data_IF_314238097074
#
_entry.id   IF_314238097074
#
_cell.length_a   1.000
_cell.length_b   1.000
_cell.length_c   1.000
_cell.angle_alpha   90.00
_cell.angle_beta   90.00
_cell.angle_gamma   90.00
#
_symmetry.space_group_name_H-M   'P 1'
#
loop_
_entity.id
_entity.type
_entity.pdbx_description
1 polymer ?
#
# COMPACT_ATOMS: atom_id res chain seq x y z
N UNK A 1 36.85 -48.95 -24.63
CA UNK A 1 36.16 -49.11 -23.56
C UNK A 1 37.01 -48.51 -22.47
N UNK A 2 36.31 -47.97 -21.50
CA UNK A 2 36.83 -47.70 -19.84
C UNK A 2 36.16 -46.52 -19.69
N UNK A 3 34.71 -46.28 -18.59
CA UNK A 3 33.93 -45.63 -18.36
C UNK A 3 35.09 -45.28 -16.88
N UNK A 4 34.91 -44.12 -16.47
CA UNK A 4 35.07 -43.96 -15.11
C UNK A 4 33.84 -42.12 -14.98
N UNK A 5 32.67 -43.09 -13.94
CA UNK A 5 31.98 -42.41 -13.47
C UNK A 5 31.98 -42.21 -12.15
N UNK A 6 32.03 -40.62 -11.45
CA UNK A 6 32.04 -40.65 -10.13
C UNK A 6 31.51 -39.04 -9.54
N UNK A 7 29.95 -39.11 -9.06
CA UNK A 7 29.28 -38.13 -8.82
C UNK A 7 29.82 -36.73 -8.02
N UNK A 8 29.87 -35.34 -8.06
CA UNK A 8 30.20 -34.56 -7.55
C UNK A 8 29.09 -34.25 -6.51
N UNK A 9 29.29 -34.45 -4.87
CA UNK A 9 28.16 -34.31 -4.06
C UNK A 9 27.54 -32.61 -3.90
N UNK A 10 26.57 -32.79 -3.99
CA UNK A 10 25.63 -31.58 -3.95
C UNK A 10 25.50 -31.07 -2.39
N UNK A 11 26.16 -29.87 -1.74
CA UNK A 11 25.73 -29.45 -1.10
C UNK A 11 24.57 -28.37 -0.73
N UNK A 12 23.19 -28.80 0.35
CA UNK A 12 22.35 -28.61 0.36
C UNK A 12 22.62 -27.20 1.72
N UNK A 13 22.21 -26.24 0.69
CA UNK A 13 22.78 -25.26 2.10
C UNK A 13 21.71 -24.88 2.38
N UNK A 14 20.74 -25.28 3.75
CA UNK A 14 19.47 -25.18 4.48
C UNK A 14 19.18 -23.34 4.45
N UNK A 15 18.80 -22.93 4.53
CA UNK A 15 17.90 -21.58 4.81
C UNK A 15 17.64 -22.04 5.59
N UNK A 16 17.93 -20.92 6.98
CA UNK A 16 16.53 -20.51 8.03
C UNK A 16 15.44 -20.01 7.95
N UNK A 17 14.17 -20.74 7.99
CA UNK A 17 13.09 -20.39 7.96
C UNK A 17 12.35 -19.66 9.43
N UNK A 18 12.86 -18.19 9.08
CA UNK A 18 12.38 -17.28 10.50
C UNK A 18 10.74 -17.21 9.85
N UNK A 19 9.88 -17.90 10.97
CA UNK A 19 8.03 -18.05 11.91
C UNK A 19 8.41 -16.40 11.58
N UNK A 20 7.43 -15.64 10.75
CA UNK A 20 7.25 -13.99 11.16
C UNK A 20 5.88 -14.29 11.90
N UNK A 21 5.64 -13.57 12.79
CA UNK A 21 4.67 -13.68 13.73
C UNK A 21 4.03 -12.99 13.55
N UNK A 22 2.23 -12.92 13.21
CA UNK A 22 1.69 -12.30 13.47
C UNK A 22 1.43 -10.67 12.73
N UNK A 23 0.21 -10.44 11.88
CA UNK A 23 -0.50 -9.02 11.83
C UNK A 23 -1.22 -8.57 13.10
N UNK A 24 -1.02 -7.27 12.90
CA UNK A 24 -1.92 -5.98 13.80
C UNK A 24 -1.13 -5.17 14.65
N UNK A 25 -1.05 -4.04 14.27
CA UNK A 25 -0.98 -2.63 14.66
C UNK A 25 -0.67 -1.71 13.88
N UNK A 26 -2.16 -0.92 13.48
CA UNK A 26 -2.05 0.74 12.65
C UNK A 26 -1.83 1.27 13.80
N UNK A 27 -0.52 1.21 14.00
CA UNK A 27 0.20 2.85 14.06
C UNK A 27 1.33 3.17 13.54
N UNK A 28 1.26 4.39 13.19
CA UNK A 28 2.08 5.24 12.27
C UNK A 28 3.23 5.55 13.46
N UNK A 29 4.74 5.39 13.17
CA UNK A 29 5.05 5.59 13.99
C UNK A 29 5.83 7.10 13.98
N UNK A 30 5.63 7.87 14.58
CA UNK A 30 6.15 9.18 14.61
C UNK A 30 8.01 9.14 14.79
N UNK A 31 8.72 9.93 13.75
CA UNK A 31 9.88 10.11 13.70
C UNK A 31 10.59 10.24 15.03
N UNK A 32 11.10 9.01 15.52
CA UNK A 32 11.43 9.43 16.60
C UNK A 32 13.21 9.87 16.36
N UNK A 33 13.54 11.10 16.87
CA UNK A 33 15.06 11.87 15.89
C UNK A 33 16.17 10.80 16.53
N UNK A 34 15.96 10.52 17.63
CA UNK A 34 16.92 9.57 18.23
C UNK A 34 17.29 8.15 17.53
N UNK A 35 16.12 7.56 16.38
CA UNK A 35 17.00 6.73 15.66
C UNK A 35 17.14 6.90 14.49
N UNK A 36 16.85 7.94 13.84
CA UNK A 36 17.48 8.93 12.60
C UNK A 36 18.90 8.80 13.12
N UNK A 37 19.17 9.50 14.12
CA UNK A 37 20.71 9.71 14.62
C UNK A 37 21.33 8.62 14.73
N UNK A 38 20.92 7.24 15.19
CA UNK A 38 21.64 6.16 14.92
C UNK A 38 21.58 5.62 13.84
N UNK A 39 20.51 5.84 12.55
CA UNK A 39 20.77 5.11 11.67
C UNK A 39 22.07 5.97 10.60
N UNK A 40 22.06 7.46 10.98
CA UNK A 40 23.05 8.10 10.32
C UNK A 40 24.04 8.35 10.57
N UNK A 41 25.00 7.28 12.33
CA UNK A 41 25.76 7.14 12.66
C UNK A 41 26.26 5.99 12.19
N UNK A 42 25.43 4.75 12.44
CA UNK A 42 25.41 3.39 11.35
C UNK A 42 25.88 3.26 9.94
N UNK A 43 25.18 4.57 9.17
CA UNK A 43 25.65 4.23 7.94
C UNK A 43 26.80 5.29 7.40
N UNK A 44 27.37 6.30 8.48
CA UNK A 44 28.43 6.76 8.84
C UNK A 44 30.47 6.13 9.44
N UNK A 45 29.75 4.68 9.76
CA UNK A 45 30.61 4.40 10.53
C UNK A 45 30.99 5.11 12.18
N UNK A 46 30.49 6.18 12.50
CA UNK A 46 30.91 7.16 13.64
C UNK A 46 30.73 5.84 14.80
N UNK A 47 30.53 4.90 15.02
CA UNK A 47 30.44 4.30 16.36
C UNK A 47 30.80 2.63 16.57
N UNK A 48 31.95 2.69 16.81
CA UNK A 48 32.52 1.71 17.69
C UNK A 48 33.98 1.65 17.96
N UNK A 49 34.28 3.20 18.48
CA UNK A 49 35.10 3.38 19.34
C UNK A 49 35.31 3.25 20.91
N UNK A 50 34.41 3.05 21.48
CA UNK A 50 33.68 3.19 23.30
C UNK A 50 32.89 2.06 23.34
N UNK A 51 33.59 0.44 23.08
CA UNK A 51 33.24 -0.36 24.10
C UNK A 51 34.10 -1.96 23.28
N UNK A 52 34.82 -2.44 24.39
CA UNK A 52 35.02 -3.82 23.68
C UNK A 52 36.60 -3.49 23.13
N UNK A 53 37.70 -4.39 23.83
CA UNK A 53 38.97 -4.52 23.64
C UNK A 53 39.17 -5.65 22.95
N UNK A 54 40.45 -5.75 22.30
CA UNK A 54 40.67 -7.56 22.47
C UNK A 54 40.55 -8.24 20.58
N UNK A 55 40.82 -7.26 19.58
CA UNK A 55 41.50 -7.99 18.55
C UNK A 55 42.47 -7.35 17.73
N UNK A 56 43.88 -8.14 17.47
CA UNK A 56 44.75 -7.23 16.79
C UNK A 56 44.29 -6.72 15.05
N UNK A 57 44.33 -5.97 14.29
CA UNK A 57 45.18 -5.75 13.46
C UNK A 57 45.66 -4.45 13.41
N UNK A 58 47.09 -4.08 13.06
CA UNK A 58 47.74 -2.98 12.45
C UNK A 58 47.26 -2.36 12.00
N UNK A 59 46.91 -0.95 11.71
CA UNK A 59 47.58 0.21 11.28
C UNK A 59 47.40 1.45 11.67
N UNK A 60 48.30 2.06 11.59
CA UNK A 60 48.61 3.63 12.56
C UNK A 60 47.71 4.53 12.25
N UNK A 61 47.24 5.14 13.34
CA UNK A 61 47.00 6.34 13.35
C UNK A 61 47.31 6.76 15.06
N UNK A 62 48.27 7.07 15.48
CA UNK A 62 48.35 8.36 16.64
C UNK A 62 47.46 9.67 16.72
N UNK A 63 45.82 8.98 16.84
CA UNK A 63 45.08 10.24 17.50
C UNK A 63 45.26 10.13 19.07
N UNK A 64 46.03 11.11 19.70
CA UNK A 64 46.18 11.99 20.83
C UNK A 64 44.85 11.36 21.67
N UNK A 65 44.38 10.39 22.75
CA UNK A 65 43.40 10.14 23.28
C UNK A 65 43.30 11.71 24.07
N UNK A 66 42.34 12.73 23.90
CA UNK A 66 41.89 13.47 24.67
C UNK A 66 40.55 13.36 24.35
N UNK A 67 39.74 13.94 25.98
CA UNK A 67 38.94 13.37 26.64
C UNK A 67 37.74 14.07 25.96
N UNK A 68 36.20 13.56 26.41
CA UNK A 68 35.38 13.92 25.69
C UNK A 68 34.86 15.32 26.00
N UNK A 69 35.89 16.32 26.35
CA UNK A 69 35.62 17.84 26.54
C UNK A 69 35.85 19.07 25.52
N UNK A 70 36.63 18.22 24.05
CA UNK A 70 36.95 19.08 22.89
C UNK A 70 35.21 18.97 21.72
N UNK A 71 34.62 18.57 22.35
CA UNK A 71 33.35 18.52 20.95
C UNK A 71 32.32 20.05 21.81
N UNK A 72 32.56 20.55 22.83
CA UNK A 72 31.55 21.59 22.85
C UNK A 72 32.51 23.06 22.51
N UNK A 73 33.18 23.04 21.65
CA UNK A 73 33.91 24.42 21.10
C UNK A 73 33.21 23.95 19.73
N UNK A 74 32.89 24.76 18.71
CA UNK A 74 32.93 25.48 17.67
C UNK A 74 34.07 26.27 18.11
N UNK A 75 35.38 25.60 17.34
CA UNK A 75 36.61 26.14 18.62
C UNK A 75 36.81 28.04 17.89
N UNK A 76 37.09 28.67 19.05
CA UNK A 76 37.35 30.24 18.96
C UNK A 76 37.67 30.24 17.00
N UNK A 77 38.27 29.83 16.80
CA UNK A 77 38.79 30.03 15.31
C UNK A 77 37.87 29.98 13.71
N UNK A 78 36.40 28.86 14.73
CA UNK A 78 35.90 28.96 13.18
C UNK A 78 34.42 30.10 13.56
N UNK A 79 34.78 30.98 14.33
CA UNK A 79 33.65 32.20 14.37
C UNK A 79 33.37 33.13 13.29
N UNK A 80 32.36 33.65 13.21
CA UNK A 80 32.42 34.27 11.79
C UNK A 80 33.02 35.87 11.70
N UNK A 81 33.49 36.71 13.33
CA UNK A 81 34.10 37.44 13.77
C UNK A 81 35.41 36.95 14.56
N UNK A 82 36.49 36.01 13.80
CA UNK A 82 37.16 35.89 14.19
C UNK A 82 38.50 36.71 13.69
N UNK A 83 39.13 37.36 14.96
CA UNK A 83 40.12 38.09 15.06
C UNK A 83 41.64 37.42 15.43
N UNK A 84 42.38 37.38 14.50
CA UNK A 84 43.95 36.55 14.01
C UNK A 84 44.65 37.61 15.40
N UNK A 85 44.50 38.84 15.21
CA UNK A 85 45.43 39.05 15.89
C UNK A 85 45.00 39.49 17.48
N UNK A 86 43.92 39.86 17.59
CA UNK A 86 43.49 39.26 18.95
C UNK A 86 44.01 37.91 19.55
N UNK A 87 43.26 36.89 18.78
CA UNK A 87 43.51 35.93 19.13
C UNK A 87 45.26 35.26 19.82
N UNK A 88 45.96 36.06 18.57
CA UNK A 88 47.40 35.72 19.08
C UNK A 88 47.95 36.48 20.02
N UNK A 89 47.56 37.73 20.31
CA UNK A 89 47.66 38.53 21.70
C UNK A 89 47.09 37.50 22.91
N UNK A 90 46.20 37.14 23.09
CA UNK A 90 45.33 36.42 24.01
C UNK A 90 46.34 35.21 24.10
N UNK A 91 46.72 34.50 23.25
CA UNK A 91 47.60 33.01 23.35
C UNK A 91 48.80 33.33 24.22
N UNK A 92 49.63 34.49 23.48
CA UNK A 92 50.96 35.15 24.04
C UNK A 92 50.90 35.31 25.30
N UNK A 93 49.75 36.28 25.75
CA UNK A 93 49.41 36.37 26.88
C UNK A 93 48.97 35.10 28.14
N UNK A 94 48.41 34.51 27.55
CA UNK A 94 48.43 33.52 28.14
C UNK A 94 49.08 32.43 28.25
N UNK A 95 49.95 32.12 27.35
CA UNK A 95 50.77 30.53 27.30
C UNK A 95 51.92 31.17 27.02
N UNK A 96 53.22 30.09 27.55
CA UNK A 96 54.70 30.48 27.16
C UNK A 96 55.00 29.74 25.98
N UNK A 97 56.20 30.03 25.05
CA UNK A 97 56.44 29.83 24.03
C UNK A 97 56.84 27.95 23.76
N UNK A 98 56.78 27.56 24.96
CA UNK A 98 56.39 25.73 24.87
C UNK A 98 55.09 25.82 24.28
N UNK A 99 53.64 26.14 25.04
CA UNK A 99 52.51 26.33 24.75
C UNK A 99 52.21 26.77 23.52
N UNK A 100 52.79 27.82 23.06
CA UNK A 100 52.55 28.47 21.65
C UNK A 100 53.26 27.45 20.68
N UNK A 101 53.85 26.74 20.60
CA UNK A 101 54.86 25.65 19.63
C UNK A 101 54.20 24.63 19.28
N UNK A 102 53.56 24.58 20.97
CA UNK A 102 52.51 23.22 20.93
C UNK A 102 51.37 23.76 19.86
N UNK A 103 50.32 25.04 19.65
CA UNK A 103 49.42 24.96 19.13
C UNK A 103 49.57 25.74 17.47
N UNK A 104 50.75 25.61 17.45
CA UNK A 104 51.31 26.25 16.23
C UNK A 104 51.48 24.42 15.36
N UNK A 105 51.77 23.60 16.38
CA UNK A 105 52.33 22.55 15.90
C UNK A 105 51.09 21.62 15.35
N UNK A 106 49.52 22.15 16.20
CA UNK A 106 48.37 21.35 16.32
C UNK A 106 47.87 21.94 15.19
N UNK A 107 48.29 23.39 14.96
CA UNK A 107 47.32 24.24 13.83
C UNK A 107 47.70 23.97 12.39
N UNK A 108 48.74 23.35 12.48
CA UNK A 108 49.77 23.22 11.05
C UNK A 108 49.51 21.61 10.84
N UNK A 109 48.91 20.59 11.92
CA UNK A 109 48.60 19.56 11.76
C UNK A 109 46.73 19.32 11.07
N UNK A 110 46.22 20.43 11.67
CA UNK A 110 44.81 20.74 11.37
C UNK A 110 44.68 21.39 9.45
N UNK A 111 45.68 22.23 9.46
CA UNK A 111 45.49 22.60 8.14
C UNK A 111 45.95 21.74 6.91
N UNK A 112 46.79 20.50 6.83
CA UNK A 112 46.83 19.39 6.42
C UNK A 112 45.13 18.67 6.41
N UNK A 113 45.26 18.31 7.47
CA UNK A 113 43.76 17.50 7.44
C UNK A 113 42.82 18.31 6.96
N UNK A 114 42.87 19.60 7.17
CA UNK A 114 41.45 20.01 6.36
C UNK A 114 41.74 20.07 5.09
N UNK A 115 42.72 20.33 4.49
CA UNK A 115 43.26 20.08 2.60
C UNK A 115 43.09 18.86 2.33
N UNK A 116 42.93 17.74 3.27
CA UNK A 116 42.80 16.29 2.88
C UNK A 116 41.58 16.34 2.78
N UNK A 117 40.70 16.72 3.57
CA UNK A 117 39.43 16.77 3.86
C UNK A 117 38.29 17.46 2.89
N UNK A 118 39.11 18.49 2.79
CA UNK A 118 38.59 19.25 1.75
C UNK A 118 38.51 18.59 -0.21
N UNK A 119 39.83 17.93 -0.36
CA UNK A 119 40.42 17.37 -1.04
C UNK A 119 39.21 15.86 -1.52
N UNK A 120 38.97 15.02 -0.58
CA UNK A 120 37.95 14.15 0.08
C UNK A 120 36.88 14.53 -0.97
N UNK A 121 36.18 15.53 -0.07
CA UNK A 121 34.62 16.24 -0.46
C UNK A 121 34.87 16.48 -1.65
N UNK A 122 35.82 17.10 -2.52
CA UNK A 122 36.23 16.83 -4.15
C UNK A 122 35.67 16.16 -4.72
N UNK A 123 36.75 15.00 -4.52
CA UNK A 123 36.64 13.88 -5.07
C UNK A 123 35.34 12.89 -5.12
N UNK A 124 34.55 12.96 -4.06
CA UNK A 124 33.42 12.38 -3.85
C UNK A 124 32.09 12.97 -4.39
N UNK A 125 31.89 14.37 -4.59
CA UNK A 125 31.68 15.13 -5.31
C UNK A 125 31.64 14.87 -6.61
N UNK A 126 32.92 14.74 -7.38
CA UNK A 126 32.78 14.10 -8.90
C UNK A 126 32.78 12.93 -9.23
N UNK A 127 32.71 12.06 -8.02
CA UNK A 127 32.80 10.70 -8.00
C UNK A 127 31.27 10.64 -8.57
N UNK A 128 30.41 11.42 -7.41
CA UNK A 128 28.81 11.26 -7.97
C UNK A 128 28.51 12.37 -8.82
N UNK A 129 28.94 13.06 -9.66
CA UNK A 129 28.06 13.87 -10.69
C UNK A 129 28.54 12.33 -12.16
N UNK A 130 29.94 12.05 -12.15
CA UNK A 130 30.37 11.10 -13.18
C UNK A 130 29.44 9.82 -12.96
N UNK A 131 29.21 9.15 -11.64
CA UNK A 131 28.36 8.15 -11.48
C UNK A 131 26.84 8.53 -12.20
N UNK A 132 25.80 10.10 -11.84
CA UNK A 132 24.80 10.50 -12.40
C UNK A 132 24.91 10.73 -14.26
N UNK A 133 26.02 11.07 -14.32
CA UNK A 133 26.18 11.08 -15.69
C UNK A 133 26.12 9.70 -16.22
N UNK A 134 27.04 8.87 -15.81
CA UNK A 134 26.72 7.32 -16.64
C UNK A 134 25.54 6.89 -16.07
N UNK A 135 24.59 7.36 -15.36
CA UNK A 135 23.15 6.35 -15.42
C UNK A 135 22.30 7.41 -16.04
N UNK A 136 22.57 8.63 -16.16
CA UNK A 136 21.37 9.28 -17.29
C UNK A 136 22.11 9.05 -18.71
N UNK A 137 23.25 8.31 -19.10
CA UNK A 137 23.81 7.77 -20.10
C UNK A 137 23.28 6.30 -20.19
N UNK A 138 23.01 5.55 -19.23
CA UNK A 138 22.59 3.93 -19.14
C UNK A 138 21.04 4.19 -20.12
N UNK A 139 20.41 5.37 -18.93
CA UNK A 139 18.67 5.07 -19.42
C UNK A 139 18.70 5.75 -20.56
N UNK A 140 19.35 6.96 -21.04
CA UNK A 140 18.81 7.43 -22.66
C UNK A 140 19.48 6.21 -23.31
N UNK A 141 20.37 5.42 -23.46
CA UNK A 141 20.65 4.14 -23.80
C UNK A 141 20.12 2.89 -23.85
N UNK A 142 19.48 3.11 -22.91
CA UNK A 142 17.96 1.80 -22.76
C UNK A 142 16.50 2.56 -23.51
N UNK A 143 16.20 3.89 -23.49
CA UNK A 143 15.28 4.52 -23.81
C UNK A 143 14.99 4.91 -24.87
N UNK A 144 15.86 4.93 -25.63
CA UNK A 144 16.01 5.27 -27.26
C UNK A 144 15.56 3.79 -28.06
N UNK A 145 16.36 2.82 -27.59
CA UNK A 145 15.48 1.52 -28.52
C UNK A 145 13.97 1.10 -28.06
N UNK A 146 13.33 1.69 -26.84
CA UNK A 146 12.25 1.70 -26.36
C UNK A 146 11.02 2.59 -26.96
N UNK A 147 11.85 3.70 -27.73
CA UNK A 147 10.86 4.74 -28.60
C UNK A 147 10.04 4.27 -29.18
N UNK A 148 10.66 2.96 -30.18
CA UNK A 148 10.31 2.72 -31.28
C UNK A 148 9.06 1.32 -30.94
N UNK A 149 9.11 0.44 -29.62
CA UNK A 149 8.41 -0.38 -29.46
C UNK A 149 7.18 0.53 -28.91
N UNK A 150 7.20 1.46 -27.95
CA UNK A 150 5.64 2.39 -27.46
C UNK A 150 4.94 2.81 -28.88
N UNK A 151 5.80 3.62 -30.09
CA UNK A 151 5.14 3.60 -31.21
C UNK A 151 4.55 2.71 -31.75
N UNK A 152 4.53 1.44 -31.54
CA UNK A 152 4.21 -0.16 -32.33
C UNK A 152 3.47 -0.69 -31.60
N UNK A 153 2.89 -0.28 -29.90
CA UNK A 153 1.86 -0.58 -29.03
C UNK A 153 0.84 0.29 -29.43
N UNK A 154 0.87 1.40 -29.92
CA UNK A 154 -0.83 2.16 -29.61
C UNK A 154 -1.41 1.53 -30.72
N UNK A 155 -0.87 1.61 -32.57
CA UNK A 155 -1.84 0.58 -33.07
C UNK A 155 -1.93 -0.55 -33.32
N UNK A 156 -0.98 -1.20 -32.27
CA UNK A 156 -1.75 -2.28 -31.69
C UNK A 156 -3.03 -2.72 -31.33
N UNK A 157 -2.90 -1.99 -30.12
CA UNK A 157 -3.84 -1.77 -29.01
C UNK A 157 -4.87 -1.86 -29.50
N UNK A 158 -5.14 -0.03 -30.65
CA UNK A 158 -6.24 0.11 -31.71
C UNK A 158 -6.60 -1.04 -32.45
N UNK A 159 -6.06 -1.57 -32.49
CA UNK A 159 -6.42 -3.07 -34.01
C UNK A 159 -6.90 -4.09 -32.66
N UNK A 160 -6.68 -4.17 -31.81
CA UNK A 160 -7.52 -5.31 -30.90
C UNK A 160 -8.71 -4.69 -30.34
N UNK A 161 -8.84 -3.23 -29.90
CA UNK A 161 -10.11 -2.65 -29.40
C UNK A 161 -10.76 -2.35 -30.75
N UNK A 162 -10.46 -2.44 -32.04
CA UNK A 162 -11.31 -2.42 -33.52
C UNK A 162 -12.31 -3.67 -33.55
N UNK A 163 -11.15 -5.12 -33.30
CA UNK A 163 -11.58 -6.10 -33.62
C UNK A 163 -12.44 -6.85 -32.55
N UNK A 164 -12.45 -6.38 -31.29
CA UNK A 164 -13.41 -6.61 -30.09
C UNK A 164 -14.01 -6.54 -30.25
N UNK A 165 -14.32 -4.81 -30.91
CA UNK A 165 -15.64 -4.22 -30.87
C UNK A 165 -16.55 -4.65 -31.94
N UNK A 166 -16.15 -4.88 -33.12
CA UNK A 166 -16.48 -5.84 -34.24
C UNK A 166 -16.71 -7.00 -33.61
N UNK A 167 -16.47 -7.97 -33.17
CA UNK A 167 -16.32 -9.04 -32.58
C UNK A 167 -17.65 -9.20 -31.99
N UNK A 168 -17.66 -8.01 -30.71
CA UNK A 168 -18.81 -7.64 -29.67
C UNK A 168 -20.63 -7.54 -30.81
N UNK A 169 -20.00 -6.41 -31.67
CA UNK A 169 -21.11 -5.98 -32.42
C UNK A 169 -21.93 -7.40 -33.28
N UNK A 170 -20.90 -8.16 -33.91
CA UNK A 170 -21.18 -9.55 -35.08
C UNK A 170 -21.88 -10.47 -33.37
N UNK A 171 -21.39 -10.69 -32.22
CA UNK A 171 -22.43 -11.47 -31.30
C UNK A 171 -23.53 -10.79 -31.16
N UNK A 172 -23.68 -9.91 -30.67
CA UNK A 172 -25.05 -9.29 -30.68
C UNK A 172 -25.57 -9.37 -31.67
N UNK A 173 -25.26 -8.97 -33.19
CA UNK A 173 -26.20 -8.90 -34.47
C UNK A 173 -26.86 -10.96 -34.17
N UNK A 174 -26.40 -11.86 -33.73
CA UNK A 174 -26.55 -12.83 -33.63
C UNK A 174 -27.22 -13.57 -32.45
N UNK A 175 -26.88 -12.90 -31.24
CA UNK A 175 -28.04 -12.77 -30.27
C UNK A 175 -29.24 -12.41 -30.29
N UNK A 176 -29.22 -11.23 -31.05
CA UNK A 176 -30.69 -11.02 -31.85
C UNK A 176 -31.74 -11.47 -32.57
N UNK A 177 -31.43 -12.66 -33.00
CA UNK A 177 -32.66 -13.45 -33.69
C UNK A 177 -33.15 -14.07 -32.62
N UNK A 178 -34.45 -13.70 -32.58
CA UNK A 178 -34.95 -14.12 -31.15
C UNK A 178 -35.69 -15.41 -31.72
N UNK A 179 -35.25 -16.15 -30.74
CA UNK A 179 -36.07 -17.48 -30.70
C UNK A 179 -35.95 -17.81 -29.11
N UNK A 180 -37.53 -17.74 -28.78
CA UNK A 180 -38.43 -18.64 -27.72
C UNK A 180 -37.40 -18.17 -25.96
N UNK A 181 -38.09 -17.66 -25.18
CA UNK A 181 -38.25 -17.73 -23.47
C UNK A 181 -36.33 -17.36 -23.29
N UNK A 182 -36.48 -15.71 -22.93
CA UNK A 182 -37.33 -15.12 -21.72
C UNK A 182 -35.58 -15.26 -20.37
N UNK A 183 -34.55 -14.87 -20.77
CA UNK A 183 -33.53 -15.42 -19.96
C UNK A 183 -32.62 -14.55 -20.84
N UNK A 184 -32.67 -13.11 -20.42
CA UNK A 184 -31.61 -12.42 -20.44
C UNK A 184 -30.37 -11.99 -19.26
N UNK A 185 -29.59 -12.63 -19.36
CA UNK A 185 -27.91 -12.62 -18.42
C UNK A 185 -27.64 -11.49 -19.38
N UNK A 186 -27.17 -10.76 -19.44
CA UNK A 186 -26.40 -9.37 -20.00
C UNK A 186 -25.10 -9.05 -19.12
N UNK A 187 -23.96 -9.50 -19.07
CA UNK A 187 -22.99 -9.21 -17.95
C UNK A 187 -22.08 -7.59 -18.51
N UNK A 188 -22.34 -7.26 -16.93
CA UNK A 188 -21.64 -5.94 -17.28
C UNK A 188 -21.09 -4.54 -17.81
N UNK A 189 -21.32 -3.38 -17.15
CA UNK A 189 -21.49 -1.93 -17.75
C UNK A 189 -23.20 -1.31 -17.25
N UNK A 190 -22.40 -0.71 -16.15
CA UNK A 190 -23.12 0.36 -15.22
C UNK A 190 -24.00 -0.21 -13.59
N UNK A 191 -23.71 -0.13 -12.82
CA UNK A 191 -23.58 -0.97 -11.50
C UNK A 191 -25.14 -0.30 -10.99
N UNK A 192 -25.46 1.21 -10.92
CA UNK A 192 -26.32 1.96 -10.56
C UNK A 192 -27.53 2.02 -10.80
N UNK A 193 -27.92 1.98 -12.26
CA UNK A 193 -28.72 1.72 -12.72
C UNK A 193 -29.78 0.43 -12.44
N UNK A 194 -29.35 -0.22 -12.56
CA UNK A 194 -29.55 -1.89 -12.77
C UNK A 194 -29.95 -2.46 -10.88
N UNK A 195 -29.44 -1.81 -9.66
CA UNK A 195 -29.64 -1.83 -8.09
C UNK A 195 -31.18 -1.27 -8.35
N UNK A 196 -31.23 0.05 -8.98
CA UNK A 196 -32.70 0.50 -8.89
C UNK A 196 -33.69 -0.06 -9.39
N UNK A 197 -33.45 -1.23 -10.67
CA UNK A 197 -34.33 -1.71 -11.71
C UNK A 197 -34.45 -3.25 -11.05
N UNK A 198 -33.44 -3.50 -10.51
CA UNK A 198 -33.70 -4.96 -9.91
C UNK A 198 -34.54 -4.72 -8.03
N UNK A 199 -34.49 -3.84 -7.59
CA UNK A 199 -35.12 -3.68 -6.49
C UNK A 199 -36.53 -3.06 -6.79
N UNK A 200 -36.34 -2.44 -7.58
CA UNK A 200 -38.45 -1.92 -7.97
C UNK A 200 -38.97 -3.24 -8.22
N UNK A 201 -38.32 -4.23 -9.11
CA UNK A 201 -38.75 -5.43 -9.48
C UNK A 201 -39.42 -6.67 -8.52
N UNK A 202 -38.70 -6.38 -7.25
CA UNK A 202 -38.60 -7.15 -5.98
C UNK A 202 -39.58 -7.01 -5.43
N UNK A 203 -40.03 -5.32 -5.49
CA UNK A 203 -40.43 -4.67 -4.54
C UNK A 203 -42.08 -4.94 -5.13
N UNK A 204 -41.94 -5.62 -6.26
CA UNK A 204 -43.63 -5.15 -7.49
C UNK A 204 -43.80 -6.97 -7.02
N UNK A 205 -42.76 -7.59 -7.16
CA UNK A 205 -43.04 -8.93 -6.43
C UNK A 205 -43.84 -9.20 -5.40
N UNK A 206 -43.46 -8.63 -4.22
CA UNK A 206 -43.72 -8.66 -3.05
C UNK A 206 -45.03 -8.21 -2.85
N UNK A 207 -45.80 -7.07 -3.60
CA UNK A 207 -46.97 -6.54 -3.82
C UNK A 207 -47.83 -7.47 -4.46
N UNK A 208 -47.76 -7.83 -5.78
CA UNK A 208 -48.09 -8.81 -6.56
C UNK A 208 -48.71 -10.12 -5.65
N UNK A 209 -47.81 -10.72 -4.68
CA UNK A 209 -47.73 -11.87 -3.52
C UNK A 209 -48.66 -11.19 -2.86
N UNK A 210 -48.59 -10.26 -1.91
CA UNK A 210 -49.84 -9.89 -1.07
C UNK A 210 -50.94 -9.92 -1.73
N UNK A 211 -51.28 -9.20 -2.85
CA UNK A 211 -52.44 -8.93 -3.37
C UNK A 211 -53.12 -10.12 -3.82
N UNK A 212 -52.40 -11.34 -4.17
CA UNK A 212 -52.90 -12.80 -4.74
C UNK A 212 -53.33 -13.56 -3.55
N UNK A 213 -52.95 -13.28 -2.46
CA UNK A 213 -53.22 -13.76 -0.79
C UNK A 213 -55.02 -14.07 -0.64
N UNK A 214 -55.61 -13.50 -0.77
CA UNK A 214 -57.54 -13.97 -0.93
C UNK A 214 -57.86 -15.32 -2.02
N UNK A 215 -56.67 -15.16 -2.95
CA UNK A 215 -57.03 -16.19 -3.78
C UNK A 215 -56.47 -17.51 -3.48
N UNK A 216 -55.45 -17.37 -3.21
CA UNK A 216 -54.53 -18.47 -2.25
C UNK A 216 -55.52 -19.36 -1.29
N UNK A 217 -55.77 -17.89 -0.05
CA UNK A 217 -56.39 -18.48 0.86
C UNK A 217 -57.53 -19.39 0.89
N UNK A 218 -58.29 -18.78 -0.58
CA UNK A 218 -59.64 -19.85 -0.68
C UNK A 218 -59.04 -21.02 -1.65
N UNK A 219 -58.40 -21.16 -2.26
CA UNK A 219 -57.68 -22.42 -2.87
C UNK A 219 -57.01 -23.27 -1.76
N UNK A 220 -56.66 -22.91 -0.81
CA UNK A 220 -56.07 -23.63 0.84
C UNK A 220 -57.29 -24.39 1.60
N UNK A 221 -58.35 -23.14 1.20
CA UNK A 221 -59.59 -23.74 2.23
C UNK A 221 -60.43 -24.54 1.41
N UNK A 222 -60.45 -24.75 -0.01
CA UNK A 222 -61.20 -25.62 -0.67
C UNK A 222 -60.44 -26.88 -1.14
N UNK A 223 -58.82 -26.93 -0.27
CA UNK A 223 -57.91 -28.53 0.00
C UNK A 223 -58.27 -28.67 1.35
N UNK A 224 -59.11 -28.32 2.32
CA UNK A 224 -58.76 -28.19 3.71
C UNK A 224 -57.81 -28.28 4.50
N UNK A 225 -56.87 -27.62 3.85
CA UNK A 225 -55.48 -27.10 4.57
C UNK A 225 -55.82 -25.83 5.86
N UNK A 226 -55.92 -25.51 6.23
CA UNK A 226 -56.18 -24.73 7.85
C UNK A 226 -55.23 -24.36 8.32
N UNK A 227 -54.35 -25.14 8.54
CA UNK A 227 -52.91 -24.86 9.40
C UNK A 227 -51.83 -24.24 8.66
N UNK A 228 -52.01 -24.48 6.91
CA UNK A 228 -51.18 -23.93 6.18
C UNK A 228 -52.03 -22.12 5.49
N UNK A 229 -52.88 -21.90 5.35
CA UNK A 229 -54.09 -21.07 5.60
C UNK A 229 -53.61 -20.38 6.70
N UNK A 230 -54.08 -20.44 8.11
CA UNK A 230 -53.47 -19.73 8.48
C UNK A 230 -51.98 -19.06 8.45
N UNK A 231 -50.80 -20.21 8.56
CA UNK A 231 -49.63 -19.60 8.47
C UNK A 231 -49.28 -18.35 7.01
N UNK A 232 -49.92 -18.48 6.03
CA UNK A 232 -49.73 -17.96 5.21
C UNK A 232 -50.64 -16.77 5.27
N UNK A 233 -51.28 -16.75 6.48
CA UNK A 233 -52.22 -15.32 6.32
C UNK A 233 -51.89 -14.63 7.48
N UNK A 234 -50.74 -15.21 8.84
CA UNK A 234 -50.06 -14.82 9.78
C UNK A 234 -48.52 -14.23 8.97
N UNK A 235 -48.55 -14.41 7.70
CA UNK A 235 -46.91 -13.69 7.01
C UNK A 235 -47.59 -12.69 6.12
N UNK A 236 -48.65 -12.62 5.90
CA UNK A 236 -49.47 -11.60 4.88
C UNK A 236 -50.48 -10.40 6.30
N UNK A 237 -50.29 -10.87 7.09
CA UNK A 237 -51.00 -10.25 8.19
C UNK A 237 -49.95 -9.05 8.55
N UNK A 238 -48.74 -9.82 9.02
CA UNK A 238 -47.86 -8.89 9.36
C UNK A 238 -47.45 -7.71 8.42
N UNK A 239 -46.98 -8.23 7.36
CA UNK A 239 -46.61 -7.47 5.93
C UNK A 239 -47.42 -6.12 5.89
N UNK A 240 -49.17 -6.43 6.11
CA UNK A 240 -50.46 -5.24 6.05
C UNK A 240 -50.18 -4.79 7.31
N UNK A 241 -49.50 -5.08 8.32
CA UNK A 241 -49.42 -4.10 9.69
C UNK A 241 -48.31 -3.21 9.59
N UNK A 242 -47.60 -3.57 8.33
CA UNK A 242 -46.54 -2.31 8.59
C UNK A 242 -47.00 -1.35 7.16
N UNK A 243 -47.67 -2.01 6.68
CA UNK A 243 -48.70 -0.85 5.33
C UNK A 243 -49.76 -0.41 5.76
N UNK A 244 -50.31 -0.40 7.07
CA UNK A 244 -51.10 0.80 7.71
C UNK A 244 -51.18 2.40 7.06
N UNK A 245 -52.00 2.75 6.06
CA UNK A 245 -52.41 3.43 5.59
C UNK A 245 -51.71 3.80 3.89
N UNK A 246 -51.57 2.29 3.77
CA UNK A 246 -51.74 2.06 1.96
C UNK A 246 -53.22 2.06 1.43
N UNK A 247 -53.69 3.33 0.26
CA UNK A 247 -54.88 2.51 -0.23
C UNK A 247 -54.87 1.05 -0.37
N UNK A 248 -56.08 0.40 -0.39
CA UNK A 248 -56.50 -1.10 -0.26
C UNK A 248 -55.85 -2.27 0.47
N UNK A 249 -54.80 -1.66 1.06
CA UNK A 249 -54.35 -2.48 1.96
C UNK A 249 -55.61 -3.17 3.10
N UNK A 250 -56.15 -2.11 3.78
CA UNK A 250 -57.62 -2.66 4.66
C UNK A 250 -58.64 -3.31 4.13
N UNK A 251 -59.21 -3.06 2.56
CA UNK A 251 -59.77 -3.93 2.19
C UNK A 251 -59.39 -4.90 1.92
N UNK A 252 -57.96 -5.52 1.79
CA UNK A 252 -57.58 -6.64 1.50
C UNK A 252 -57.33 -7.48 2.46
N UNK A 253 -57.34 -6.80 3.54
CA UNK A 253 -57.51 -7.32 4.94
C UNK A 253 -58.85 -7.51 5.37
N UNK A 254 -59.73 -6.77 5.10
CA UNK A 254 -61.85 -7.02 5.60
C UNK A 254 -61.35 -8.22 4.37
N UNK A 255 -61.08 -8.15 3.82
CA UNK A 255 -61.46 -9.73 2.46
C UNK A 255 -61.20 -11.18 3.08
N UNK A 256 -59.40 -10.77 3.40
CA UNK A 256 -59.08 -12.03 3.68
C UNK A 256 -59.75 -12.33 5.41
N UNK A 257 -59.64 -11.99 6.08
CA UNK A 257 -60.59 -11.94 7.33
C UNK A 257 -61.93 -12.21 6.88
N UNK A 258 -63.01 -12.04 6.16
CA UNK A 258 -63.94 -12.33 5.52
C UNK A 258 -64.18 -13.74 5.26
N UNK A 259 -63.16 -14.24 3.96
CA UNK A 259 -62.69 -15.55 3.73
C UNK A 259 -62.35 -16.09 4.93
N UNK A 260 -61.75 -15.88 6.00
CA UNK A 260 -61.78 -17.11 7.14
C UNK A 260 -62.64 -17.50 8.11
N UNK A 261 -63.35 -16.14 8.26
CA UNK A 261 -64.68 -16.23 8.99
C UNK A 261 -65.88 -16.81 8.09
N UNK A 262 -66.25 -17.11 6.80
CA UNK A 262 -66.61 -18.07 6.17
C UNK A 262 -67.02 -19.03 6.12
N UNK A 263 -65.60 -19.76 6.32
CA UNK A 263 -65.61 -21.40 6.49
C UNK A 263 -65.30 -21.53 8.05
N UNK A 264 -65.16 -20.68 8.99
CA UNK A 264 -65.66 -21.11 10.76
C UNK A 264 -66.98 -20.98 10.90
N UNK A 265 -67.83 -20.54 10.00
CA UNK A 265 -69.51 -20.54 10.12
C UNK A 265 -69.40 -21.73 9.46
N UNK A 266 -69.36 -22.80 8.36
CA UNK A 266 -69.56 -23.38 7.60
C UNK A 266 -69.43 -24.87 8.26
N UNK A 267 -68.81 -25.08 9.48
CA UNK A 267 -68.28 -26.35 10.15
C UNK A 267 -69.64 -26.02 11.16
#
# INVERSE_FOLDING_TARGET
MSTIASPRASVSVRSPSSTRTSIDSTARPQPNPRRNRTALREFYGIKNASKEGDAKISEESSRTELGPEEDETLTELDTSNFNAEAYVESLLAKEGLKGVLKVEADLVSQIRNLDSDRKSLVYDNYSKLLSATSTIRRMRGNMDPLAPTTHTLGPAISHIAETASSLSSSRQNVQRKPDGLGIDIRVDGDSTEKQEVTKKRKEQETVRWVLDTPRRLREMLDQEQDEEAERDWEEVSRILDKWKGVAGAKELREECENILKEESDSD
#
